data_IF_625014719509
#
_entry.id   IF_625014719509
#
_cell.length_a   1.000
_cell.length_b   1.000
_cell.length_c   1.000
_cell.angle_alpha   90.00
_cell.angle_beta   90.00
_cell.angle_gamma   90.00
#
_symmetry.space_group_name_H-M   'P 1'
#
loop_
_entity.id
_entity.type
_entity.pdbx_description
1 polymer ?
#
# COMPACT_ATOMS: atom_id res chain seq x y z
N UNK A 1 -1.06 5.72 12.09
CA UNK A 1 -0.63 5.14 11.14
C UNK A 1 -0.67 3.98 10.60
N UNK A 2 -1.00 3.33 9.42
CA UNK A 2 -1.28 1.62 9.20
C UNK A 2 -0.07 1.62 8.44
N UNK A 3 1.17 0.86 8.21
CA UNK A 3 2.01 0.64 6.94
C UNK A 3 2.60 -1.43 7.58
N UNK A 4 3.39 -2.00 6.73
CA UNK A 4 3.57 -2.88 5.94
C UNK A 4 4.17 -3.74 7.68
N UNK A 5 5.22 -2.74 8.65
CA UNK A 5 5.46 -3.15 9.84
C UNK A 5 4.63 -2.87 11.24
N UNK A 6 3.65 -2.09 10.85
CA UNK A 6 2.68 -2.28 11.58
C UNK A 6 1.03 -2.30 10.93
N UNK A 7 0.89 -3.47 10.77
CA UNK A 7 -0.45 -3.47 9.53
C UNK A 7 -1.63 -3.63 10.11
N UNK A 8 -1.99 -3.39 11.67
CA UNK A 8 -3.57 -4.12 12.72
C UNK A 8 -3.77 -5.40 11.92
N UNK A 9 -4.78 -5.98 12.35
CA UNK A 9 -5.17 -6.90 12.32
C UNK A 9 -6.98 -6.41 11.68
N UNK A 10 -7.47 -7.67 11.37
CA UNK A 10 -8.72 -7.23 10.78
C UNK A 10 -10.00 -7.11 12.51
N UNK A 11 -9.05 -6.95 13.23
CA UNK A 11 -10.30 -6.57 14.49
C UNK A 11 -10.35 -5.02 14.28
N UNK A 12 -9.51 -4.44 14.14
CA UNK A 12 -9.76 -2.86 13.78
C UNK A 12 -10.52 -2.64 12.52
N UNK A 13 -10.72 -3.63 12.14
CA UNK A 13 -11.65 -3.35 10.76
C UNK A 13 -12.94 -3.21 11.36
N UNK A 14 -13.33 -4.41 11.68
CA UNK A 14 -14.58 -5.04 12.67
C UNK A 14 -15.01 -3.74 13.28
N UNK A 15 -14.05 -3.22 13.94
CA UNK A 15 -14.36 -2.58 15.82
C UNK A 15 -14.51 -0.89 14.79
N UNK A 16 -14.70 -0.76 14.07
CA UNK A 16 -14.44 0.73 13.11
C UNK A 16 -13.38 0.85 14.00
N UNK A 17 -12.02 1.01 14.53
CA UNK A 17 -11.46 1.67 14.78
C UNK A 17 -10.17 2.35 13.56
N UNK A 18 -10.41 1.45 12.26
CA UNK A 18 -9.60 2.20 11.20
C UNK A 18 -9.31 0.51 9.93
N UNK A 19 -9.03 0.93 9.31
CA UNK A 19 -8.07 -0.12 8.14
C UNK A 19 -7.06 -0.88 8.58
N UNK A 20 -6.77 -1.48 7.59
CA UNK A 20 -5.47 -3.08 8.29
C UNK A 20 -5.15 -3.20 7.23
N UNK A 21 -3.46 -3.40 6.82
CA UNK A 21 -3.00 -3.96 5.92
C UNK A 21 -2.79 -5.61 5.80
N UNK A 22 -2.62 -6.22 4.75
CA UNK A 22 -1.96 -7.73 4.97
C UNK A 22 -1.04 -7.56 3.69
N UNK A 23 0.47 -8.60 3.65
CA UNK A 23 0.95 -8.86 2.83
C UNK A 23 0.76 -10.38 2.36
N UNK A 24 0.85 -10.59 1.02
CA UNK A 24 0.19 -11.89 0.40
C UNK A 24 1.22 -11.90 -0.64
N UNK A 25 2.20 -13.63 -0.60
CA UNK A 25 2.53 -14.24 -1.37
C UNK A 25 3.79 -14.85 -0.46
N UNK A 26 4.58 -15.16 -1.20
CA UNK A 26 6.01 -16.17 -0.53
C UNK A 26 6.84 -15.54 -0.64
N UNK A 27 7.49 -15.05 0.52
CA UNK A 27 8.68 -14.40 0.69
C UNK A 27 10.02 -15.03 0.14
N UNK A 28 9.95 -16.59 0.33
CA UNK A 28 11.36 -17.23 0.41
C UNK A 28 11.52 -17.58 -1.13
N UNK A 29 10.18 -17.48 -2.29
CA UNK A 29 10.54 -17.67 -3.16
C UNK A 29 11.69 -16.99 -3.94
N UNK A 30 12.26 -17.64 -5.14
CA UNK A 30 13.69 -16.42 -5.60
C UNK A 30 13.13 -15.45 -6.39
N UNK A 31 11.98 -15.80 -6.78
CA UNK A 31 11.38 -14.28 -7.52
C UNK A 31 9.57 -13.78 -7.14
N UNK A 32 9.87 -13.75 -5.48
CA UNK A 32 8.18 -13.32 -4.94
C UNK A 32 7.61 -12.13 -5.15
N UNK A 33 6.31 -12.95 -5.76
CA UNK A 33 5.17 -11.56 -6.65
C UNK A 33 4.44 -11.54 -4.96
N UNK A 34 4.84 -10.44 -4.72
CA UNK A 34 4.18 -10.04 -3.25
C UNK A 34 2.81 -8.77 -3.63
N UNK A 35 1.78 -9.00 -3.22
CA UNK A 35 0.82 -7.92 -3.03
C UNK A 35 0.62 -7.59 -1.48
N UNK A 36 0.67 -6.18 -1.34
CA UNK A 36 0.13 -5.66 -0.18
C UNK A 36 -0.84 -4.58 -0.40
N UNK A 37 -2.00 -5.32 0.85
CA UNK A 37 -3.45 -5.11 0.21
C UNK A 37 -3.40 -4.18 1.76
N UNK A 38 -4.18 -2.99 1.55
CA UNK A 38 -4.85 -1.95 2.86
C UNK A 38 -6.42 -1.95 2.40
N UNK A 39 -7.24 -2.49 3.25
CA UNK A 39 -8.54 -2.75 3.33
C UNK A 39 -8.89 -1.11 4.66
N UNK A 40 -10.13 -0.34 4.00
CA UNK A 40 -10.71 0.00 4.89
C UNK A 40 -12.22 -0.11 5.03
N UNK A 41 -12.67 -0.22 6.60
CA UNK A 41 -13.98 -0.43 6.37
C UNK A 41 -14.89 0.61 5.76
N UNK A 42 -16.33 0.42 5.03
CA UNK A 42 -16.99 1.38 5.08
C UNK A 42 -18.34 1.75 5.86
N UNK A 43 -18.59 0.87 6.69
CA UNK A 43 -19.67 0.20 8.16
C UNK A 43 -18.66 0.65 9.37
N UNK A 44 -19.35 1.07 10.20
CA UNK A 44 -18.83 1.32 11.36
C UNK A 44 -18.16 2.08 11.62
N UNK A 45 -17.47 3.04 11.10
CA UNK A 45 -16.42 3.89 10.96
C UNK A 45 -17.30 5.08 10.87
N UNK A 46 -18.03 5.58 12.15
CA UNK A 46 -18.60 6.91 12.88
C UNK A 46 -17.78 8.18 12.36
N UNK A 47 -17.04 8.29 11.54
CA UNK A 47 -15.92 9.29 11.28
C UNK A 47 -16.22 9.33 9.49
N UNK A 48 -16.58 10.31 9.00
CA UNK A 48 -16.04 10.87 7.91
C UNK A 48 -15.12 11.96 7.25
N UNK A 49 -14.32 11.10 6.62
CA UNK A 49 -13.00 11.78 6.62
C UNK A 49 -12.23 11.61 4.90
N UNK A 50 -10.73 11.37 5.07
CA UNK A 50 -10.10 11.11 3.73
C UNK A 50 -8.81 10.38 4.59
N UNK A 51 -8.92 9.22 4.07
CA UNK A 51 -7.83 8.43 4.34
C UNK A 51 -6.12 8.82 3.32
N UNK A 52 -5.61 9.72 3.63
CA UNK A 52 -4.17 9.35 2.82
C UNK A 52 -3.28 8.54 2.72
N UNK A 53 -3.26 8.22 1.34
CA UNK A 53 -2.33 7.18 1.31
C UNK A 53 -1.30 7.39 0.62
N UNK A 54 -0.17 6.63 1.10
CA UNK A 54 1.56 6.73 0.26
C UNK A 54 2.11 5.53 0.29
N UNK A 55 2.57 5.72 -1.01
CA UNK A 55 3.33 4.29 -1.19
C UNK A 55 4.77 4.75 -1.07
N UNK A 56 5.61 3.83 -0.67
CA UNK A 56 7.40 4.31 -0.11
C UNK A 56 7.78 3.03 -0.29
N UNK A 57 8.98 3.53 -1.30
CA UNK A 57 9.70 2.35 -1.73
C UNK A 57 11.37 2.31 -0.79
N UNK A 58 11.82 1.41 0.00
CA UNK A 58 13.20 1.57 0.78
C UNK A 58 13.92 1.15 -0.20
N UNK A 59 15.20 1.85 -0.39
CA UNK A 59 16.57 1.22 -1.11
C UNK A 59 17.23 0.43 -0.26
N UNK A 60 17.31 -1.09 -0.45
CA UNK A 60 17.93 -2.02 0.54
C UNK A 60 18.45 -2.75 -1.07
N UNK A 61 19.54 -3.71 0.08
CA UNK A 61 20.56 -4.26 -0.56
C UNK A 61 20.31 -4.95 -1.72
N UNK A 62 18.80 -5.50 -1.79
CA UNK A 62 18.43 -6.60 -2.74
C UNK A 62 17.64 -5.90 -3.96
N UNK A 63 17.46 -4.50 -4.13
CA UNK A 63 16.78 -4.02 -4.91
C UNK A 63 18.12 -2.57 -5.60
N UNK A 64 18.71 -1.87 -4.80
CA UNK A 64 19.47 -0.70 -5.15
C UNK A 64 19.89 -1.50 -6.53
N UNK A 65 19.99 0.26 -7.15
CA UNK A 65 20.44 -0.22 -8.44
C UNK A 65 19.79 -0.68 -9.69
N UNK A 66 19.00 -1.03 -9.28
CA UNK A 66 17.97 -2.00 -10.24
C UNK A 66 16.35 -1.40 -10.89
N UNK A 67 15.89 -1.73 -12.00
CA UNK A 67 14.73 -1.12 -12.39
C UNK A 67 13.35 -1.96 -11.68
N UNK A 68 12.82 -1.23 -11.06
CA UNK A 68 11.95 -2.37 -10.35
C UNK A 68 10.20 -1.89 -11.16
N UNK A 69 9.18 -3.06 -11.77
CA UNK A 69 8.57 -3.02 -12.17
C UNK A 69 7.27 -3.40 -11.10
N UNK A 70 5.90 -2.70 -11.07
CA UNK A 70 4.97 -2.88 -10.31
C UNK A 70 3.73 -2.57 -10.60
N UNK A 71 2.66 -2.93 -10.10
CA UNK A 71 1.36 -2.55 -10.35
C UNK A 71 0.44 -2.57 -9.26
N UNK A 72 -0.42 -0.94 -9.26
CA UNK A 72 -1.14 -0.66 -8.09
C UNK A 72 -2.70 -0.97 -8.51
N UNK A 73 -3.39 -0.99 -7.70
CA UNK A 73 -5.08 -1.54 -8.12
C UNK A 73 -5.69 -1.06 -6.79
N UNK A 74 -6.77 -0.06 -7.11
CA UNK A 74 -7.50 0.29 -6.38
C UNK A 74 -9.19 -0.25 -6.36
N UNK A 75 -9.61 -0.07 -5.61
CA UNK A 75 -10.76 -0.55 -5.82
C UNK A 75 -11.85 0.67 -4.31
N UNK A 76 -12.42 1.12 -5.97
CA UNK A 76 -13.45 2.17 -5.26
C UNK A 76 -14.77 1.58 -4.35
N UNK A 77 -15.53 3.00 -4.56
CA UNK A 77 -17.27 2.82 -3.56
C UNK A 77 -18.00 2.13 -4.69
N UNK A 78 -17.77 1.73 -5.96
CA UNK A 78 -18.60 1.74 -7.35
C UNK A 78 -18.21 -0.04 -7.17
N UNK A 79 -17.21 -0.49 -6.92
CA UNK A 79 -16.54 -1.74 -7.37
C UNK A 79 -15.80 -1.76 -8.31
N UNK A 80 -15.37 -0.91 -8.71
CA UNK A 80 -14.58 -0.91 -10.44
C UNK A 80 -13.05 -0.70 -9.56
N UNK A 81 -12.52 -1.78 -10.60
CA UNK A 81 -10.70 -1.53 -10.26
C UNK A 81 -10.05 -0.39 -11.11
N UNK A 82 -9.46 0.41 -10.85
CA UNK A 82 -8.83 1.35 -11.55
C UNK A 82 -7.46 0.56 -10.86
N UNK A 83 -6.54 0.21 -12.22
CA UNK A 83 -4.98 -0.07 -12.65
C UNK A 83 -4.16 0.73 -12.86
N UNK A 84 -3.03 0.97 -12.36
CA UNK A 84 -1.63 2.05 -12.58
C UNK A 84 -0.68 0.94 -12.78
N UNK A 85 0.09 1.18 -13.65
CA UNK A 85 1.61 0.50 -13.80
C UNK A 85 2.69 1.30 -13.55
N UNK A 86 3.60 0.92 -12.64
CA UNK A 86 4.46 1.67 -12.20
C UNK A 86 5.78 0.70 -13.06
N UNK A 87 6.96 1.82 -13.36
CA UNK A 87 8.50 1.36 -13.18
C UNK A 87 9.21 2.73 -12.64
N UNK A 88 9.80 1.98 -11.80
CA UNK A 88 10.77 2.71 -10.94
C UNK A 88 12.09 2.47 -10.30
N UNK A 89 12.97 3.28 -11.22
CA UNK A 89 14.71 3.19 -11.17
C UNK A 89 15.39 3.58 -9.73
N UNK A 90 15.25 2.51 -9.05
CA UNK A 90 15.74 2.85 -7.62
C UNK A 90 17.37 3.27 -7.90
N UNK A 91 17.40 4.18 -6.69
CA UNK A 91 18.83 4.28 -6.67
C UNK A 91 20.02 3.64 -6.22
N UNK A 92 21.15 3.67 -6.83
CA UNK A 92 22.56 2.96 -6.19
C UNK A 92 22.91 2.42 -4.82
N UNK A 93 23.36 1.94 -4.41
CA UNK A 93 23.46 1.29 -2.94
C UNK A 93 24.35 1.98 -1.94
N UNK A 94 24.39 3.42 -2.36
CA UNK A 94 24.94 4.38 -2.11
C UNK A 94 23.95 5.09 -0.63
N UNK A 95 22.76 5.01 -1.64
CA UNK A 95 21.29 5.06 -0.68
C UNK A 95 20.69 4.46 -0.30
N UNK A 96 21.25 3.41 0.60
CA UNK A 96 20.46 2.18 0.96
C UNK A 96 20.02 3.04 2.26
N UNK A 97 18.62 2.62 2.77
CA UNK A 97 17.69 3.12 3.88
C UNK A 97 16.92 4.28 3.61
N UNK A 98 17.17 4.88 2.16
CA UNK A 98 16.63 6.07 1.55
C UNK A 98 14.97 5.72 1.45
N UNK A 99 13.78 6.15 1.31
CA UNK A 99 12.41 5.99 0.80
C UNK A 99 12.19 7.06 -0.35
N UNK A 100 11.82 5.97 -1.57
CA UNK A 100 11.22 6.93 -2.50
C UNK A 100 10.23 6.86 -2.67
N UNK A 101 8.83 7.95 -2.45
CA UNK A 101 7.97 8.77 -2.36
C UNK A 101 7.41 7.85 -3.68
N UNK A 102 6.43 7.44 -3.63
CA UNK A 102 5.61 7.20 -5.10
C UNK A 102 4.37 7.76 -5.51
N UNK A 103 4.67 8.98 -6.04
CA UNK A 103 3.74 10.31 -6.22
C UNK A 103 2.65 9.94 -7.11
N UNK A 104 1.28 10.08 -6.41
CA UNK A 104 0.04 9.80 -7.65
C UNK A 104 -0.27 8.26 -8.28
N UNK A 105 0.19 7.30 -7.26
CA UNK A 105 0.20 5.59 -7.86
C UNK A 105 -1.14 5.22 -6.87
N UNK A 106 -1.75 6.09 -6.08
CA UNK A 106 -2.89 5.44 -5.12
C UNK A 106 -3.73 7.08 -5.17
N UNK A 107 -5.06 7.11 -5.28
CA UNK A 107 -5.82 8.79 -4.67
C UNK A 107 -6.08 8.18 -3.35
N UNK A 108 -6.33 9.02 -2.90
CA UNK A 108 -6.47 9.38 -1.33
C UNK A 108 -8.25 8.63 -0.99
N UNK A 109 -8.44 7.80 -0.30
CA UNK A 109 -10.01 6.88 0.22
C UNK A 109 -10.76 8.23 0.30
N UNK A 110 -11.88 8.76 0.01
CA UNK A 110 -13.02 9.66 0.91
C UNK A 110 -13.71 8.38 1.46
N UNK A 111 -13.99 8.80 2.68
CA UNK A 111 -14.67 8.19 3.36
C UNK A 111 -16.17 8.85 3.59
N UNK A 112 -17.32 8.38 2.99
CA UNK A 112 -18.87 9.24 3.43
C UNK A 112 -19.44 8.22 3.99
N UNK A 113 -20.15 8.18 5.11
CA UNK A 113 -21.32 7.63 5.93
C UNK A 113 -22.52 7.49 4.94
N UNK A 114 -23.20 6.16 5.05
CA UNK A 114 -24.43 5.60 4.46
C UNK A 114 -25.21 6.21 5.68
#
# INVERSE_FOLDING_TARGET
HVWSGAPRDLTAAITGAGGYMTMNGDTRAADPLLAEVYTFPKIGTGRDGQVALSVEAEVTPANCGTEIEAQSLEIGGDGKIKSQDLTLAVPGCDAQGHFLVLNNLLQNLKVAQY
#
